data_IF_497164364026
#
_entry.id   IF_497164364026
#
_cell.length_a   1.000
_cell.length_b   1.000
_cell.length_c   1.000
_cell.angle_alpha   90.00
_cell.angle_beta   90.00
_cell.angle_gamma   90.00
#
_symmetry.space_group_name_H-M   'P 1'
#
loop_
_entity.id
_entity.type
_entity.pdbx_description
1 polymer ?
#
# COMPACT_ATOMS: atom_id res chain seq x y z
N UNK A 1 4.91 -6.03 16.36
CA UNK A 1 3.92 -6.03 15.22
C UNK A 1 2.70 -5.95 15.81
N UNK A 2 1.90 -4.75 14.87
CA UNK A 2 0.68 -4.02 15.53
C UNK A 2 -0.63 -5.28 14.58
N UNK A 3 -1.79 -5.25 14.88
CA UNK A 3 -2.52 -5.57 13.96
C UNK A 3 -3.77 -5.03 14.32
N UNK A 4 -4.71 -5.26 12.87
CA UNK A 4 -6.46 -4.20 13.08
C UNK A 4 -6.92 -5.40 12.10
N UNK A 5 -8.22 -4.74 12.47
CA UNK A 5 -9.35 -5.52 11.80
C UNK A 5 -9.89 -4.75 10.48
N UNK A 6 -10.34 -5.46 9.58
CA UNK A 6 -10.66 -5.34 8.45
C UNK A 6 -12.57 -5.49 8.08
N UNK A 7 -13.17 -4.82 8.07
CA UNK A 7 -14.68 -4.84 7.66
C UNK A 7 -14.77 -6.33 6.77
N UNK A 8 -15.33 -7.23 6.80
CA UNK A 8 -15.12 -8.34 5.33
C UNK A 8 -14.16 -9.30 5.45
N UNK A 9 -13.04 -9.18 7.01
CA UNK A 9 -12.52 -10.14 6.99
C UNK A 9 -12.31 -10.86 8.95
N UNK A 10 -12.02 -12.27 8.79
CA UNK A 10 -12.06 -12.65 9.71
C UNK A 10 -10.65 -13.09 10.60
N UNK A 11 -9.59 -12.45 9.46
CA UNK A 11 -8.06 -12.53 10.40
C UNK A 11 -8.07 -11.01 10.34
N UNK A 12 -7.07 -11.04 11.81
CA UNK A 12 -6.42 -9.86 12.11
C UNK A 12 -4.96 -9.36 11.19
N UNK A 13 -4.79 -8.09 10.26
CA UNK A 13 -4.40 -7.76 9.58
C UNK A 13 -3.12 -6.78 10.11
N UNK A 14 -1.90 -7.10 9.79
CA UNK A 14 -0.94 -6.70 10.26
C UNK A 14 -0.58 -5.30 9.90
N UNK A 15 -0.37 -3.74 10.72
CA UNK A 15 -0.48 -2.97 10.31
C UNK A 15 1.12 -2.25 9.35
N UNK A 16 1.96 -3.36 9.25
CA UNK A 16 3.22 -3.09 8.10
C UNK A 16 2.04 -4.42 7.27
N UNK A 17 2.60 -3.91 6.03
CA UNK A 17 2.19 -5.05 4.93
C UNK A 17 3.33 -5.08 3.78
N UNK A 18 3.79 -6.25 3.39
CA UNK A 18 4.65 -6.36 2.72
C UNK A 18 4.19 -6.24 0.96
N UNK A 19 4.47 -4.78 0.79
CA UNK A 19 4.73 -4.77 -1.11
C UNK A 19 5.71 -5.68 -1.70
N UNK A 20 4.73 -6.14 -2.98
CA UNK A 20 5.44 -7.25 -3.78
C UNK A 20 5.42 -7.01 -5.13
N UNK A 21 6.02 -5.77 -5.31
CA UNK A 21 5.97 -5.79 -6.46
C UNK A 21 7.24 -5.70 -7.57
N UNK A 22 8.41 -6.41 -6.62
CA UNK A 22 9.48 -6.92 -7.50
C UNK A 22 9.62 -7.94 -7.43
N UNK A 23 9.10 -8.60 -6.46
CA UNK A 23 9.27 -10.58 -5.92
C UNK A 23 8.55 -11.44 -7.39
N UNK A 24 9.37 -12.09 -8.02
CA UNK A 24 8.69 -12.63 -9.30
C UNK A 24 9.35 -14.57 -8.96
N UNK A 25 8.96 -15.43 -9.92
CA UNK A 25 9.36 -16.50 -10.30
C UNK A 25 10.03 -16.87 -11.58
N UNK A 26 10.82 -15.44 -11.91
CA UNK A 26 11.13 -15.40 -13.45
C UNK A 26 12.37 -17.01 -13.82
N UNK A 27 13.00 -17.05 -13.23
CA UNK A 27 13.81 -18.26 -12.88
C UNK A 27 13.54 -19.02 -11.20
N UNK A 28 14.65 -19.86 -11.05
CA UNK A 28 14.55 -20.75 -9.94
C UNK A 28 15.54 -19.83 -8.94
N UNK A 29 16.42 -19.22 -8.86
CA UNK A 29 16.80 -18.20 -8.24
C UNK A 29 16.03 -16.86 -7.95
N UNK A 30 15.02 -16.43 -8.86
CA UNK A 30 14.37 -15.02 -8.01
C UNK A 30 13.66 -16.11 -7.34
N UNK A 31 13.35 -17.21 -7.25
CA UNK A 31 11.70 -17.79 -6.94
C UNK A 31 12.66 -18.13 -5.18
N UNK A 32 13.95 -18.37 -5.10
CA UNK A 32 14.57 -19.01 -4.23
C UNK A 32 14.68 -17.52 -2.83
N UNK A 33 15.01 -16.20 -3.93
CA UNK A 33 15.02 -15.44 -3.05
C UNK A 33 13.45 -14.57 -2.53
N UNK A 34 12.78 -14.75 -3.63
CA UNK A 34 11.41 -14.11 -3.23
C UNK A 34 10.76 -15.62 -1.91
N UNK A 35 10.85 -16.58 -2.01
CA UNK A 35 10.77 -17.44 -0.90
C UNK A 35 11.69 -17.18 0.51
N UNK A 36 12.88 -16.63 0.26
CA UNK A 36 13.35 -16.75 1.88
C UNK A 36 12.93 -14.84 2.42
N UNK A 37 12.53 -14.20 1.33
CA UNK A 37 11.92 -12.27 1.96
C UNK A 37 10.53 -13.07 2.38
N UNK A 38 9.59 -14.19 1.68
CA UNK A 38 8.25 -14.28 2.12
C UNK A 38 8.10 -14.89 3.45
N UNK A 39 9.48 -15.73 3.59
CA UNK A 39 9.85 -16.21 5.25
C UNK A 39 10.23 -15.11 5.77
N UNK A 40 10.87 -14.50 5.90
CA UNK A 40 11.67 -12.92 6.60
C UNK A 40 10.38 -12.64 7.01
N UNK A 41 9.38 -12.27 6.10
CA UNK A 41 8.33 -11.20 6.19
C UNK A 41 7.32 -11.80 7.34
N UNK A 42 7.33 -12.99 7.20
CA UNK A 42 6.02 -13.71 8.26
C UNK A 42 6.87 -14.36 9.58
N UNK A 43 8.11 -14.66 9.76
CA UNK A 43 8.62 -14.76 10.65
C UNK A 43 8.69 -13.07 11.81
N UNK A 44 8.94 -12.19 10.98
CA UNK A 44 8.65 -11.13 11.94
C UNK A 44 7.30 -10.65 12.30
N UNK A 45 5.86 -11.34 12.10
CA UNK A 45 4.66 -11.29 12.31
C UNK A 45 4.36 -10.52 11.28
N UNK A 46 4.63 -10.19 10.26
CA UNK A 46 3.92 -9.68 9.28
C UNK A 46 3.01 -10.86 8.08
N UNK A 47 1.85 -10.74 8.54
CA UNK A 47 0.93 -11.70 8.08
C UNK A 47 0.30 -11.53 6.34
N UNK A 48 0.53 -9.81 5.82
CA UNK A 48 -0.10 -9.61 4.57
C UNK A 48 0.91 -9.00 4.14
N UNK A 49 0.41 -9.47 2.65
CA UNK A 49 1.26 -8.48 1.08
C UNK A 49 0.24 -7.95 0.19
N UNK A 50 0.85 -6.51 -0.36
CA UNK A 50 0.51 -6.31 -1.64
C UNK A 50 1.24 -6.42 -2.68
N UNK A 51 0.61 -7.03 -3.84
CA UNK A 51 0.42 -7.86 -5.01
C UNK A 51 -0.25 -6.50 -5.91
N UNK A 52 -0.21 -7.50 -7.44
CA UNK A 52 -0.75 -7.12 -8.15
C UNK A 52 -1.47 -8.09 -9.07
N UNK A 53 -2.29 -7.87 -10.19
CA UNK A 53 -2.21 -8.86 -11.96
C UNK A 53 -1.08 -8.30 -12.30
N UNK A 54 -0.71 -7.36 -12.66
CA UNK A 54 0.57 -7.02 -13.15
C UNK A 54 1.80 -6.68 -12.92
N UNK A 55 2.27 -6.99 -11.72
CA UNK A 55 3.24 -6.83 -10.75
C UNK A 55 4.27 -8.16 -11.36
N UNK A 56 5.14 -7.77 -11.64
CA UNK A 56 6.56 -8.75 -12.52
C UNK A 56 5.70 -9.64 -13.84
N UNK A 57 4.25 -9.12 -14.40
CA UNK A 57 4.08 -9.91 -15.24
C UNK A 57 3.04 -11.27 -14.84
N UNK A 58 2.76 -10.87 -13.86
CA UNK A 58 1.76 -12.22 -12.72
C UNK A 58 3.00 -12.91 -12.11
N UNK A 59 3.89 -12.25 -12.30
CA UNK A 59 4.82 -13.50 -11.16
C UNK A 59 4.90 -13.56 -9.72
N UNK A 60 5.07 -11.82 -9.69
CA UNK A 60 4.65 -11.75 -7.99
C UNK A 60 3.58 -12.57 -7.75
N UNK A 61 2.16 -13.09 -8.17
CA UNK A 61 1.29 -13.68 -7.57
C UNK A 61 1.18 -15.21 -8.22
N UNK A 62 2.16 -15.49 -8.86
CA UNK A 62 2.39 -17.10 -8.87
C UNK A 62 3.61 -17.31 -7.59
N UNK A 63 4.71 -16.00 -7.78
CA UNK A 63 5.60 -17.01 -6.30
C UNK A 63 5.12 -16.88 -5.05
N UNK A 64 4.06 -15.94 -4.53
CA UNK A 64 3.33 -16.02 -3.62
C UNK A 64 2.38 -17.26 -3.13
N UNK A 65 1.79 -17.68 -4.39
CA UNK A 65 0.76 -18.44 -4.87
C UNK A 65 1.81 -19.44 -4.13
N UNK A 66 2.93 -19.87 -4.83
CA UNK A 66 3.47 -20.96 -4.94
C UNK A 66 4.69 -21.19 -2.87
N UNK A 67 4.97 -20.23 -2.49
CA UNK A 67 5.28 -19.80 -0.93
C UNK A 67 3.91 -20.13 -0.41
N UNK A 68 2.38 -20.09 -0.32
CA UNK A 68 1.52 -20.21 0.30
C UNK A 68 1.01 -21.81 0.86
N UNK A 69 1.37 -22.35 -0.40
CA UNK A 69 1.32 -23.48 -0.74
C UNK A 69 1.97 -24.60 0.16
N UNK A 70 3.44 -24.18 -0.66
CA UNK A 70 4.80 -24.82 0.27
C UNK A 70 4.88 -24.81 1.80
N UNK A 71 4.24 -23.49 2.26
CA UNK A 71 4.36 -23.29 3.73
C UNK A 71 3.08 -23.91 5.10
N UNK A 72 2.31 -24.02 3.89
CA UNK A 72 0.93 -24.06 4.25
C UNK A 72 -0.06 -22.73 5.07
N UNK A 73 0.27 -21.79 4.41
CA UNK A 73 -0.26 -20.69 5.81
C UNK A 73 -1.27 -20.08 5.04
N UNK A 74 -1.97 -20.27 3.70
CA UNK A 74 -2.76 -19.51 3.57
C UNK A 74 -4.40 -18.81 4.14
N UNK A 75 -4.69 -20.00 5.05
CA UNK A 75 -5.63 -19.27 6.31
C UNK A 75 -5.11 -18.68 7.01
N UNK A 76 -3.69 -18.33 7.19
CA UNK A 76 -3.06 -17.13 8.04
C UNK A 76 -2.46 -16.02 8.32
N UNK A 77 -3.26 -16.11 6.55
CA UNK A 77 -1.70 -14.53 5.64
C UNK A 77 -3.32 -14.15 4.63
N UNK A 78 -2.72 -12.96 4.93
CA UNK A 78 -3.66 -11.92 4.17
C UNK A 78 -3.03 -11.37 2.79
N UNK A 79 -3.81 -12.14 1.36
CA UNK A 79 -3.16 -11.24 0.40
C UNK A 79 -4.34 -9.86 -0.25
N UNK A 80 -3.56 -8.78 -0.49
CA UNK A 80 -3.69 -7.93 -1.21
C UNK A 80 -3.53 -7.75 -2.43
N UNK A 81 -4.60 -7.91 -2.91
CA UNK A 81 -3.87 -8.04 -4.76
C UNK A 81 -4.68 -6.61 -5.46
N UNK A 82 -4.14 -6.71 -6.82
CA UNK A 82 -5.18 -5.88 -7.58
C UNK A 82 -5.14 -6.22 -8.89
N UNK A 83 -6.54 -5.43 -9.66
CA UNK A 83 -6.98 -5.91 -10.67
C UNK A 83 -6.94 -4.07 -11.48
N UNK A 84 -7.68 -4.53 -12.98
CA UNK A 84 -8.29 -3.34 -13.90
C UNK A 84 -6.94 -2.17 -13.57
N UNK A 85 -5.92 -2.98 -13.84
CA UNK A 85 -4.30 -1.72 -14.52
C UNK A 85 -4.91 -1.14 -15.88
N UNK A 86 -4.90 0.12 -16.29
CA UNK A 86 -4.75 0.27 -17.75
C UNK A 86 -4.02 -0.65 -18.62
N UNK A 87 -4.04 -0.49 -20.22
CA UNK A 87 -3.26 -1.21 -20.73
C UNK A 87 -3.02 0.03 -21.75
N UNK A 88 -2.44 0.13 -22.74
CA UNK A 88 -1.56 1.16 -23.66
C UNK A 88 -3.21 1.27 -24.89
N UNK A 89 -3.94 0.26 -24.72
CA UNK A 89 -5.62 0.58 -25.45
C UNK A 89 -6.74 1.30 -24.58
N UNK A 90 -6.64 1.47 -23.19
CA UNK A 90 -8.02 2.17 -22.47
C UNK A 90 -7.42 1.96 -21.31
N UNK A 91 -7.99 2.51 -19.91
CA UNK A 91 -8.38 2.54 -18.99
C UNK A 91 -9.30 0.81 -18.72
N UNK A 92 -9.13 0.22 -17.87
CA UNK A 92 -9.59 -1.08 -18.16
C UNK A 92 -10.55 -0.89 -16.59
N UNK A 93 -11.38 -0.40 -15.93
CA UNK A 93 -12.45 -0.39 -15.11
C UNK A 93 -13.87 -0.87 -15.56
N UNK A 94 -14.08 -1.98 -15.80
CA UNK A 94 -15.37 -2.64 -16.20
C UNK A 94 -15.71 -3.54 -16.02
N UNK A 95 -17.25 -3.98 -15.61
CA UNK A 95 -17.13 -5.79 -14.90
C UNK A 95 -16.61 -6.99 -15.79
N UNK A 96 -16.42 -6.60 -16.47
CA UNK A 96 -15.69 -7.64 -17.58
C UNK A 96 -13.99 -7.56 -17.26
N UNK A 97 -13.35 -6.70 -17.26
CA UNK A 97 -12.16 -6.20 -16.83
C UNK A 97 -11.94 -6.76 -15.51
N UNK A 98 -12.49 -6.30 -14.42
CA UNK A 98 -12.43 -7.30 -12.64
C UNK A 98 -12.70 -8.96 -13.03
N UNK A 99 -13.71 -9.59 -13.62
CA UNK A 99 -13.80 -10.62 -14.05
C UNK A 99 -12.64 -11.02 -14.95
N UNK A 100 -12.30 -10.85 -15.34
CA UNK A 100 -11.15 -11.48 -16.59
C UNK A 100 -9.76 -11.51 -14.94
N UNK A 101 -9.45 -10.33 -14.70
CA UNK A 101 -8.37 -10.45 -13.99
C UNK A 101 -8.54 -11.31 -11.87
N UNK A 102 -9.47 -10.82 -12.08
CA UNK A 102 -9.72 -12.02 -10.48
C UNK A 102 -9.52 -13.56 -10.83
N UNK A 103 -9.52 -14.00 -12.12
CA UNK A 103 -9.50 -15.59 -12.47
C UNK A 103 -8.20 -16.06 -13.04
N UNK A 104 -7.31 -14.94 -13.37
CA UNK A 104 -5.89 -15.01 -13.46
C UNK A 104 -5.37 -14.56 -11.89
N UNK A 105 -5.88 -13.72 -11.44
CA UNK A 105 -5.30 -14.17 -10.18
C UNK A 105 -5.19 -14.62 -9.04
N UNK A 106 -6.36 -15.48 -8.96
CA UNK A 106 -6.95 -17.26 -8.32
C UNK A 106 -6.42 -18.29 -8.65
N UNK A 107 -5.95 -18.39 -10.37
CA UNK A 107 -4.61 -19.09 -10.43
C UNK A 107 -3.53 -19.02 -10.51
N UNK A 108 -3.12 -17.92 -10.22
CA UNK A 108 -1.65 -17.68 -9.88
C UNK A 108 -1.20 -17.60 -8.56
N UNK A 109 -2.13 -17.27 -7.37
CA UNK A 109 -2.01 -17.03 -5.81
C UNK A 109 -2.49 -18.85 -5.77
N UNK A 110 -3.05 -19.85 -6.36
CA UNK A 110 -3.23 -20.96 -6.10
C UNK A 110 -4.40 -20.95 -5.01
N UNK A 111 -5.51 -20.11 -5.03
CA UNK A 111 -6.23 -19.97 -4.10
C UNK A 111 -7.60 -20.34 -4.41
N UNK A 112 -8.79 -20.32 -3.36
CA UNK A 112 -9.99 -19.86 -4.27
C UNK A 112 -10.65 -18.35 -3.67
N UNK A 113 -9.95 -18.03 -3.24
CA UNK A 113 -10.61 -16.84 -2.36
C UNK A 113 -8.93 -15.88 -2.37
N UNK A 114 -9.55 -14.35 -2.68
CA UNK A 114 -8.99 -13.46 -2.12
C UNK A 114 -9.39 -12.43 -0.97
N UNK A 115 -8.27 -12.39 0.16
CA UNK A 115 -8.70 -11.36 1.12
C UNK A 115 -9.10 -9.80 1.09
N UNK A 116 -8.13 -9.28 0.10
CA UNK A 116 -8.47 -7.41 -0.23
C UNK A 116 -8.13 -8.18 -1.91
N UNK A 117 -9.56 -7.52 -2.30
CA UNK A 117 -9.07 -7.04 -3.92
C UNK A 117 -9.32 -5.77 -4.58
N UNK A 118 -8.96 -4.79 -4.82
CA UNK A 118 -8.87 -3.80 -5.12
C UNK A 118 -8.28 -3.10 -6.71
N UNK A 119 -9.10 -2.50 -7.02
CA UNK A 119 -9.07 -1.58 -8.54
C UNK A 119 -7.56 -1.09 -8.27
N UNK A 120 -6.81 -1.19 -9.59
CA UNK A 120 -5.21 -0.33 -9.38
C UNK A 120 -5.35 0.97 -9.91
N UNK A 121 -6.82 1.40 -10.45
CA UNK A 121 -7.13 3.16 -10.99
C UNK A 121 -8.37 2.94 -11.21
N UNK A 122 -8.59 4.51 -11.41
CA UNK A 122 -9.71 4.67 -11.96
C UNK A 122 -10.36 4.76 -12.93
N UNK A 123 -11.68 5.20 -13.42
CA UNK A 123 -11.92 5.59 -14.36
C UNK A 123 -13.03 6.40 -14.14
N UNK A 124 -13.27 7.51 -13.67
CA UNK A 124 -14.38 8.47 -14.06
C UNK A 124 -15.62 8.33 -14.84
N UNK A 125 -14.92 8.17 -15.98
CA UNK A 125 -15.98 8.08 -16.91
C UNK A 125 -16.89 6.74 -16.50
N UNK A 126 -16.82 5.62 -16.09
CA UNK A 126 -17.43 4.53 -15.91
C UNK A 126 -18.33 5.04 -14.19
N UNK A 127 -19.81 4.39 -14.44
CA UNK A 127 -20.59 4.59 -13.68
C UNK A 127 -20.03 3.61 -12.16
N UNK A 128 -20.33 3.66 -11.35
CA UNK A 128 -19.93 3.20 -9.71
C UNK A 128 -20.54 2.37 -10.10
N UNK A 129 -21.96 2.47 -10.07
CA UNK A 129 -22.73 1.31 -10.32
C UNK A 129 -22.32 -0.14 -10.40
N UNK A 130 -22.15 -0.44 -11.64
CA UNK A 130 -21.85 -2.08 -12.09
C UNK A 130 -20.04 -2.54 -11.76
N UNK A 131 -19.49 -1.35 -11.19
CA UNK A 131 -18.23 -2.04 -10.76
C UNK A 131 -18.51 -2.34 -8.99
N UNK A 132 -19.52 -1.80 -8.27
CA UNK A 132 -20.01 -2.13 -6.87
C UNK A 132 -20.49 -3.35 -7.25
N UNK A 133 -21.94 -3.56 -7.89
CA UNK A 133 -22.28 -4.48 -8.20
C UNK A 133 -21.63 -5.78 -8.52
N UNK A 134 -20.82 -5.90 -9.16
CA UNK A 134 -19.57 -7.02 -10.05
C UNK A 134 -18.74 -7.20 -8.61
N UNK A 135 -18.05 -6.46 -8.05
CA UNK A 135 -17.19 -6.45 -6.75
C UNK A 135 -18.36 -7.58 -5.62
N UNK A 136 -19.58 -6.93 -5.76
CA UNK A 136 -20.30 -8.01 -4.72
C UNK A 136 -20.77 -9.45 -5.21
N UNK A 137 -20.86 -9.39 -6.67
CA UNK A 137 -21.49 -10.51 -6.67
C UNK A 137 -19.96 -11.69 -6.88
N UNK A 138 -18.57 -11.49 -6.71
CA UNK A 138 -17.45 -11.75 -6.67
C UNK A 138 -17.53 -12.29 -5.27
N UNK A 139 -17.78 -11.87 -4.08
CA UNK A 139 -18.16 -11.43 -3.09
C UNK A 139 -19.39 -13.01 -2.33
N UNK A 140 -20.35 -12.75 -3.14
CA UNK A 140 -21.27 -13.49 -2.48
C UNK A 140 -20.53 -14.82 -3.19
N UNK A 141 -19.84 -14.69 -4.47
CA UNK A 141 -19.77 -16.10 -4.55
C UNK A 141 -18.09 -16.90 -3.88
N UNK A 142 -18.28 -15.70 -2.76
CA UNK A 142 -17.01 -16.10 -1.99
C UNK A 142 -15.50 -16.15 -2.53
N UNK A 143 -15.58 -15.57 -3.47
CA UNK A 143 -13.90 -15.43 -4.04
C UNK A 143 -13.41 -14.19 -3.70
N UNK A 144 -14.34 -12.96 -3.46
CA UNK A 144 -13.46 -11.83 -2.66
C UNK A 144 -14.54 -11.49 -1.08
N UNK A 145 -13.28 -11.10 -0.03
CA UNK A 145 -13.80 -10.69 1.24
C UNK A 145 -13.99 -9.39 1.41
N UNK A 146 -13.15 -8.53 1.24
CA UNK A 146 -13.09 -7.27 1.38
C UNK A 146 -12.69 -6.44 -0.18
N UNK A 147 -13.08 -5.56 -0.81
CA UNK A 147 -13.06 -4.96 -1.36
C UNK A 147 -12.66 -3.08 -1.60
N UNK A 148 -12.22 -2.83 -3.16
CA UNK A 148 -12.01 -1.13 -2.83
C UNK A 148 -11.01 -0.77 -3.98
N UNK A 149 -10.51 0.66 -3.94
CA UNK A 149 -10.01 1.13 -4.80
C UNK A 149 -8.54 1.61 -4.49
N UNK A 150 -7.40 1.56 -5.27
CA UNK A 150 -6.06 1.95 -5.13
C UNK A 150 -6.44 3.42 -6.58
N UNK A 151 -5.71 4.41 -5.65
CA UNK A 151 -5.54 5.56 -6.42
C UNK A 151 -6.79 6.20 -6.76
N UNK A 152 -8.02 6.19 -5.90
CA UNK A 152 -9.27 6.07 -6.35
C UNK A 152 -9.41 7.74 -5.33
N UNK A 153 -10.06 8.58 -5.33
CA UNK A 153 -10.34 10.31 -4.47
C UNK A 153 -11.59 9.37 -3.77
N UNK A 154 -11.29 10.13 -2.51
CA UNK A 154 -12.32 10.18 -1.61
C UNK A 154 -13.88 10.17 -2.08
N UNK A 155 -14.17 11.31 -2.75
CA UNK A 155 -15.48 11.92 -3.61
C UNK A 155 -15.55 10.12 -4.42
N UNK A 156 -15.08 9.49 -4.94
CA UNK A 156 -14.85 8.37 -5.81
C UNK A 156 -15.31 7.43 -4.89
N UNK A 157 -14.94 6.94 -3.77
CA UNK A 157 -15.32 6.34 -2.89
C UNK A 157 -16.16 5.87 -1.77
N UNK A 158 -16.66 7.59 -1.78
CA UNK A 158 -18.16 8.01 -1.45
C UNK A 158 -19.07 7.90 -2.18
N UNK A 159 -19.09 8.05 -3.35
CA UNK A 159 -20.10 7.97 -4.53
C UNK A 159 -20.47 6.30 -4.49
N UNK A 160 -19.51 5.37 -4.25
CA UNK A 160 -19.24 3.87 -4.83
C UNK A 160 -19.94 3.11 -3.31
N UNK A 161 -19.62 4.16 -2.38
CA UNK A 161 -20.59 3.45 -1.05
C UNK A 161 -21.47 4.01 -0.46
N UNK A 162 -22.03 5.15 -1.02
CA UNK A 162 -23.54 5.18 -1.38
C UNK A 162 -24.62 4.71 -2.30
N UNK A 163 -23.62 4.35 -2.97
CA UNK A 163 -24.77 3.35 -4.40
C UNK A 163 -24.74 2.28 -3.40
N UNK A 164 -23.29 1.51 -2.46
CA UNK A 164 -23.97 0.43 -2.04
C UNK A 164 -24.58 0.53 -1.10
N UNK A 165 -24.74 1.46 -0.33
CA UNK A 165 -26.01 1.40 1.04
C UNK A 165 -27.18 1.58 0.44
N UNK A 166 -27.68 2.25 -0.54
CA UNK A 166 -29.28 2.73 -1.76
C UNK A 166 -29.31 1.33 -2.09
N UNK A 167 -28.53 0.20 -1.89
CA UNK A 167 -28.98 -1.30 -2.81
C UNK A 167 -28.76 -2.29 -1.98
N UNK A 168 -28.08 -1.95 -0.63
CA UNK A 168 -28.01 -2.78 0.62
C UNK A 168 -27.05 -3.94 -0.12
N UNK A 169 -25.84 -3.52 -0.35
CA UNK A 169 -24.87 -3.69 -1.13
C UNK A 169 -23.71 -4.27 0.11
N UNK A 170 -22.56 -4.82 -0.27
CA UNK A 170 -21.63 -4.26 0.72
C UNK A 170 -20.42 -3.57 -0.05
N UNK A 171 -20.10 -2.56 0.87
CA UNK A 171 -19.39 -1.10 0.80
C UNK A 171 -18.25 -1.38 0.47
N UNK A 172 -17.17 -0.42 0.01
CA UNK A 172 -15.52 -0.37 -0.42
C UNK A 172 -15.29 -0.51 1.15
N UNK A 173 -14.67 -1.09 1.66
CA UNK A 173 -13.39 -1.29 2.85
C UNK A 173 -11.99 -0.88 2.81
N UNK A 174 -11.63 -1.16 1.45
CA UNK A 174 -10.06 -1.06 1.51
C UNK A 174 -9.92 0.34 0.41
N UNK A 175 -8.69 1.07 0.66
CA UNK A 175 -8.15 2.44 0.04
C UNK A 175 -6.62 2.28 -0.17
N UNK A 176 -6.34 2.19 -1.11
CA UNK A 176 -5.06 2.18 -1.63
C UNK A 176 -4.31 3.56 -2.07
N UNK A 177 -4.02 4.41 -1.58
CA UNK A 177 -3.54 5.74 -2.28
C UNK A 177 -2.04 5.59 -1.28
N UNK A 178 -1.33 6.27 -2.36
CA UNK A 178 -0.28 7.16 -1.87
C UNK A 178 -0.19 8.27 -0.45
N UNK A 179 0.65 7.25 0.25
CA UNK A 179 0.31 8.61 2.02
C UNK A 179 1.54 8.20 2.57
N UNK A 180 2.57 8.75 3.28
CA UNK A 180 4.03 9.27 4.00
C UNK A 180 4.30 10.48 4.31
N UNK A 181 5.17 10.67 4.81
CA UNK A 181 5.90 11.98 5.79
C UNK A 181 6.20 12.94 4.31
N UNK A 182 7.06 12.10 3.26
CA UNK A 182 7.25 12.94 2.57
C UNK A 182 6.05 13.37 1.11
N UNK A 183 6.07 14.57 0.51
CA UNK A 183 5.19 15.18 -0.47
C UNK A 183 5.10 14.43 -1.78
N UNK A 184 4.84 13.97 -2.40
CA UNK A 184 4.58 14.01 -3.80
C UNK A 184 4.43 15.36 -4.45
N UNK A 185 5.47 15.81 -4.70
CA UNK A 185 5.74 16.90 -5.84
C UNK A 185 5.58 16.73 -7.11
N UNK A 186 5.78 15.67 -7.57
CA UNK A 186 5.45 15.23 -9.09
C UNK A 186 4.77 13.96 -9.03
N UNK A 187 3.78 14.01 -10.27
CA UNK A 187 3.41 12.43 -9.75
C UNK A 187 4.04 11.51 -10.95
N UNK A 188 4.87 10.61 -10.70
CA UNK A 188 5.55 9.92 -11.78
C UNK A 188 4.77 9.11 -12.45
N UNK A 189 3.35 9.00 -12.49
CA UNK A 189 2.89 8.04 -12.63
C UNK A 189 1.53 8.09 -13.54
N UNK A 190 1.92 9.63 -13.88
CA UNK A 190 0.23 10.26 -14.23
C UNK A 190 -0.67 10.58 -13.81
N UNK A 191 -2.13 11.12 -14.37
CA UNK A 191 -2.77 11.91 -13.91
C UNK A 191 -3.71 10.67 -12.87
N UNK A 192 -3.65 9.62 -13.28
CA UNK A 192 -4.25 8.66 -12.19
C UNK A 192 -3.67 8.08 -10.90
N UNK A 193 -2.59 8.94 -10.44
CA UNK A 193 -2.29 8.72 -8.80
C UNK A 193 -3.02 9.78 -7.72
N UNK A 194 -3.34 9.52 -6.60
CA UNK A 194 -4.29 10.26 -5.57
C UNK A 194 -2.87 10.05 -4.27
N UNK A 195 -2.85 10.84 -4.09
CA UNK A 195 -2.39 11.02 -2.40
C UNK A 195 -2.70 12.07 -1.98
N UNK A 196 -2.86 11.62 -0.47
CA UNK A 196 -3.86 11.60 0.61
C UNK A 196 -2.31 12.65 2.13
N UNK A 197 -1.14 12.46 1.48
CA UNK A 197 -0.33 12.82 2.58
C UNK A 197 -0.23 14.41 2.31
N UNK A 198 -0.11 15.05 3.09
CA UNK A 198 0.61 16.40 3.46
C UNK A 198 -0.78 17.32 3.85
N UNK A 199 -0.68 18.97 4.00
CA UNK A 199 -1.70 19.79 5.06
C UNK A 199 -2.80 19.74 3.52
N UNK A 200 -2.54 20.02 2.52
CA UNK A 200 -3.26 20.35 1.39
C UNK A 200 -4.27 19.02 1.19
N UNK A 201 -4.11 17.63 1.72
CA UNK A 201 -4.91 16.88 1.50
C UNK A 201 -6.12 16.61 2.39
N UNK A 202 -6.16 17.67 3.35
CA UNK A 202 -7.50 18.17 4.52
C UNK A 202 -8.64 17.46 4.58
N UNK A 203 -9.04 17.82 3.06
CA UNK A 203 -10.44 17.19 2.85
C UNK A 203 -10.53 15.72 3.23
N UNK A 204 -9.72 15.31 2.14
CA UNK A 204 -9.08 13.80 1.81
C UNK A 204 -9.21 12.82 3.31
N UNK A 205 -8.09 13.48 4.10
CA UNK A 205 -7.91 13.26 5.80
C UNK A 205 -9.42 12.76 6.67
N UNK A 206 -9.83 14.31 6.77
CA UNK A 206 -11.37 14.51 7.14
C UNK A 206 -11.93 13.60 6.87
N UNK A 207 -12.46 13.31 5.65
CA UNK A 207 -13.07 12.25 5.13
C UNK A 207 -12.83 10.92 5.58
N UNK A 208 -11.66 10.29 5.60
CA UNK A 208 -11.12 9.06 6.03
C UNK A 208 -11.29 9.18 7.75
N UNK A 209 -11.40 10.02 8.38
CA UNK A 209 -11.65 9.98 9.91
C UNK A 209 -12.66 9.65 10.35
N UNK A 210 -13.61 10.41 8.86
CA UNK A 210 -15.28 10.15 9.25
C UNK A 210 -15.93 9.02 8.50
N UNK A 211 -15.02 7.78 8.31
CA UNK A 211 -15.08 6.90 7.40
C UNK A 211 -14.15 5.98 7.98
N UNK A 212 -13.90 5.53 9.39
CA UNK A 212 -13.25 4.52 9.52
C UNK A 212 -13.51 3.22 9.15
N UNK A 213 -14.57 2.88 8.78
CA UNK A 213 -14.11 1.30 8.13
C UNK A 213 -13.93 1.03 6.58
N UNK A 214 -13.10 2.43 6.03
CA UNK A 214 -12.48 2.22 5.09
C UNK A 214 -11.30 2.42 5.52
N UNK A 215 -10.44 1.39 5.17
CA UNK A 215 -9.01 1.16 6.05
C UNK A 215 -8.10 1.72 4.67
N UNK A 216 -6.92 2.27 4.55
CA UNK A 216 -6.31 2.99 3.93
C UNK A 216 -5.02 1.78 4.05
N UNK A 217 -4.41 1.25 2.57
CA UNK A 217 -3.09 0.96 2.70
C UNK A 217 -2.43 1.77 1.61
N UNK A 218 -1.60 1.92 2.72
CA UNK A 218 -0.22 3.46 2.33
C UNK A 218 0.80 3.13 1.08
N UNK A 219 0.62 3.15 0.30
CA UNK A 219 1.81 2.95 -0.58
C UNK A 219 2.64 3.99 -0.39
N UNK A 220 4.33 3.45 -0.82
CA UNK A 220 5.34 4.75 -0.87
C UNK A 220 5.34 5.31 0.90
N UNK A 221 4.99 4.39 1.96
CA UNK A 221 5.34 5.17 3.23
C UNK A 221 6.45 5.48 3.57
N UNK A 222 7.33 4.59 3.04
CA UNK A 222 9.04 5.95 3.01
C UNK A 222 9.17 6.16 1.65
N UNK A 223 8.65 6.74 0.75
CA UNK A 223 8.61 7.48 -0.56
C UNK A 223 10.05 6.85 -1.48
N UNK A 224 9.57 5.91 -1.49
CA UNK A 224 10.02 4.47 -2.13
C UNK A 224 11.96 4.51 -2.03
N UNK A 225 12.13 4.46 -0.94
CA UNK A 225 13.67 4.58 -0.39
C UNK A 225 14.04 6.20 0.16
N UNK A 226 13.45 6.86 -0.18
CA UNK A 226 14.19 8.45 0.42
C UNK A 226 14.18 8.30 1.44
N UNK A 227 13.32 7.84 2.64
CA UNK A 227 13.54 8.07 3.86
C UNK A 227 14.16 6.63 4.60
N UNK A 228 15.32 5.66 3.55
CA UNK A 228 16.13 4.47 3.65
C UNK A 228 17.33 5.13 4.43
N UNK A 229 17.39 6.17 4.89
CA UNK A 229 18.52 6.72 5.36
C UNK A 229 19.92 6.69 4.53
N UNK A 230 19.72 6.53 3.30
CA UNK A 230 20.70 6.43 1.98
C UNK A 230 20.76 8.00 1.89
N UNK A 231 19.60 8.30 1.29
CA UNK A 231 19.98 10.00 1.11
C UNK A 231 20.01 10.78 2.26
N UNK A 232 20.57 12.13 2.49
CA UNK A 232 21.19 13.27 3.23
C UNK A 232 20.79 14.84 2.40
N UNK A 233 20.33 15.27 3.51
CA UNK A 233 19.99 16.75 3.43
C UNK A 233 20.58 17.34 2.27
N UNK A 234 22.05 16.99 2.29
CA UNK A 234 23.48 17.40 1.28
C UNK A 234 23.43 16.70 0.15
N UNK A 235 22.90 15.86 -0.36
CA UNK A 235 23.19 14.59 -0.75
C UNK A 235 22.93 15.34 -2.43
N UNK A 236 23.78 15.28 -3.15
CA UNK A 236 23.73 16.10 -4.59
C UNK A 236 22.69 15.32 -5.49
N UNK A 237 22.04 16.43 -6.42
CA UNK A 237 20.97 15.41 -7.19
C UNK A 237 21.33 14.36 -8.14
N UNK A 238 22.49 14.17 -8.92
CA UNK A 238 23.41 13.08 -9.50
C UNK A 238 23.61 12.16 -8.84
N UNK A 239 24.04 12.25 -6.85
CA UNK A 239 24.43 11.10 -6.04
C UNK A 239 22.76 10.63 -6.27
N UNK A 240 21.95 11.39 -5.49
CA UNK A 240 20.65 11.12 -4.89
C UNK A 240 20.05 9.74 -6.71
N UNK A 241 20.42 10.41 -7.80
CA UNK A 241 19.74 9.81 -9.06
C UNK A 241 20.45 7.99 -8.82
N UNK A 242 21.57 8.07 -8.28
CA UNK A 242 22.33 6.43 -8.29
C UNK A 242 21.09 5.89 -7.36
N UNK A 243 20.91 6.79 -5.83
CA UNK A 243 20.33 5.82 -5.09
C UNK A 243 18.53 5.46 -4.99
N UNK A 244 18.03 6.44 -6.16
CA UNK A 244 16.71 6.36 -5.78
C UNK A 244 16.22 5.81 -7.63
N UNK A 245 15.49 5.23 -7.23
CA UNK A 245 15.17 5.01 -8.92
C UNK A 245 14.15 6.12 -9.31
N UNK A 246 13.49 6.11 -10.60
CA UNK A 246 13.41 7.39 -11.65
C UNK A 246 11.76 8.12 -10.60
N UNK A 247 11.04 6.99 -10.18
CA UNK A 247 9.83 7.56 -9.48
C UNK A 247 10.13 8.22 -8.63
N UNK A 248 10.70 7.63 -7.52
CA UNK A 248 11.30 7.95 -6.33
C UNK A 248 11.88 9.41 -6.52
N UNK A 249 12.97 9.74 -7.49
CA UNK A 249 13.43 10.63 -7.55
C UNK A 249 12.68 11.97 -8.13
N UNK A 250 11.76 11.37 -8.95
CA UNK A 250 10.86 12.64 -9.58
C UNK A 250 9.64 12.70 -8.59
N UNK A 251 9.79 12.15 -8.11
CA UNK A 251 8.01 12.16 -7.21
C UNK A 251 8.96 12.96 -5.62
N UNK A 252 9.91 12.78 -5.04
CA UNK A 252 10.32 12.82 -3.86
C UNK A 252 11.79 13.79 -3.44
N UNK A 253 12.64 13.87 -4.45
CA UNK A 253 13.92 14.46 -4.14
C UNK A 253 13.75 16.36 -4.42
N UNK A 254 12.97 16.58 -3.17
CA UNK A 254 12.57 18.14 -3.64
C UNK A 254 12.83 18.94 -2.46
N UNK A 255 13.04 19.94 -2.41
CA UNK A 255 13.57 21.55 -1.16
C UNK A 255 12.44 20.87 -0.20
N UNK A 256 11.21 20.71 -0.66
CA UNK A 256 10.08 20.80 0.78
C UNK A 256 10.66 19.10 1.59
N UNK A 257 10.83 18.00 0.79
CA UNK A 257 11.18 17.01 1.65
C UNK A 257 12.55 16.82 2.29
N UNK A 258 12.99 17.36 1.56
CA UNK A 258 14.59 17.52 2.27
C UNK A 258 14.95 18.32 3.50
N UNK A 259 14.17 19.43 3.88
CA UNK A 259 13.88 19.79 4.91
C UNK A 259 12.99 19.02 5.50
N UNK A 260 12.16 18.17 5.49
CA UNK A 260 11.74 16.96 5.95
C UNK A 260 12.62 16.13 6.47
N UNK A 261 13.61 15.71 5.72
CA UNK A 261 14.35 14.95 6.14
C UNK A 261 15.39 15.07 6.88
N UNK A 262 15.68 16.15 7.11
CA UNK A 262 16.66 17.25 8.46
C UNK A 262 15.73 16.84 9.86
N UNK A 263 14.63 17.61 9.42
CA UNK A 263 13.33 17.22 10.71
C UNK A 263 13.53 15.70 11.35
N UNK A 264 13.35 14.92 10.21
CA UNK A 264 13.33 13.40 10.94
C UNK A 264 14.71 12.98 11.43
N UNK A 265 15.67 13.46 10.52
CA UNK A 265 17.26 13.04 11.49
C UNK A 265 17.40 13.77 12.70
N UNK A 266 17.20 14.92 12.76
CA UNK A 266 17.04 15.62 14.08
C UNK A 266 16.33 14.66 15.11
N UNK A 267 14.95 14.28 15.37
CA UNK A 267 14.22 13.43 15.71
C UNK A 267 15.01 12.29 15.79
N UNK A 268 15.53 11.48 14.70
CA UNK A 268 15.73 10.41 15.32
C UNK A 268 17.09 10.04 16.29
N UNK A 269 17.39 11.13 15.78
CA UNK A 269 18.84 11.52 16.80
C UNK A 269 18.37 11.72 18.23
N UNK A 270 17.47 12.95 18.32
CA UNK A 270 16.87 12.99 19.87
C UNK A 270 16.26 11.60 20.83
N UNK A 271 15.93 10.64 19.90
CA UNK A 271 14.82 9.07 20.31
C UNK A 271 16.07 8.22 20.16
N UNK A 272 17.44 7.70 19.60
CA UNK A 272 18.07 6.89 19.27
C UNK A 272 17.51 6.17 18.16
N UNK A 273 17.26 6.42 17.29
CA UNK A 273 16.68 6.03 16.60
C UNK A 273 16.88 6.58 15.08
N UNK A 274 16.65 5.33 13.85
CA UNK A 274 17.51 5.74 12.49
C UNK A 274 16.12 6.57 11.80
N UNK A 275 16.34 7.18 10.17
CA UNK A 275 15.43 7.69 9.49
C UNK A 275 14.00 6.68 9.08
N UNK A 276 14.19 6.04 8.75
CA UNK A 276 13.43 4.79 8.32
C UNK A 276 12.52 4.45 9.72
N UNK A 277 12.85 4.21 10.93
CA UNK A 277 11.81 4.42 12.24
C UNK A 277 11.55 5.59 12.19
N UNK A 278 11.65 6.57 12.27
CA UNK A 278 10.90 7.61 12.29
C UNK A 278 9.71 8.21 11.51
N UNK A 279 10.80 7.80 9.87
CA UNK A 279 9.27 7.41 8.92
C UNK A 279 8.72 7.03 9.11
N UNK A 280 8.55 5.32 9.45
CA UNK A 280 7.67 4.35 9.78
C UNK A 280 6.34 4.76 10.77
N UNK A 281 7.17 5.59 12.24
CA UNK A 281 6.41 5.46 13.63
C UNK A 281 5.79 6.71 13.03
N UNK A 282 5.70 7.80 12.20
CA UNK A 282 4.91 9.08 11.78
C UNK A 282 3.68 8.62 10.84
N UNK A 283 3.79 7.24 10.25
CA UNK A 283 2.81 6.68 9.47
C UNK A 283 1.93 5.66 10.53
N UNK A 284 2.60 5.32 11.38
CA UNK A 284 1.82 4.50 12.47
C UNK A 284 1.34 5.29 13.95
N UNK A 285 1.57 6.30 13.89
CA UNK A 285 1.23 7.36 15.09
C UNK A 285 0.00 8.43 14.06
N UNK A 286 0.01 8.50 12.89
CA UNK A 286 -0.97 9.29 12.18
C UNK A 286 -2.22 9.53 12.66
N UNK A 287 -3.00 10.55 13.17
CA UNK A 287 -5.04 10.04 13.54
C UNK A 287 -5.65 9.16 12.53
N UNK A 288 -4.71 9.11 10.98
CA UNK A 288 -5.24 7.98 10.12
C UNK A 288 -5.40 6.25 10.28
N UNK A 289 -6.25 5.75 10.25
CA UNK A 289 -5.49 4.20 10.90
C UNK A 289 -4.88 3.61 9.00
N UNK A 290 -3.93 4.21 9.44
CA UNK A 290 -2.89 3.59 8.29
C UNK A 290 -2.44 1.63 8.76
N UNK A 291 -2.12 0.97 6.88
CA UNK A 291 -1.91 0.06 6.88
C UNK A 291 -0.82 0.49 6.24
N UNK A 292 0.72 0.43 6.33
CA UNK A 292 1.66 1.11 6.07
C UNK A 292 2.46 -0.34 4.63
N UNK A 293 2.73 0.09 3.78
CA UNK A 293 2.82 -0.93 2.21
C UNK A 293 4.43 -0.70 2.43
N UNK A 294 5.04 -1.63 2.88
CA UNK A 294 6.47 -1.40 2.73
C UNK A 294 7.38 -2.66 2.07
N UNK A 295 8.62 -2.27 1.78
CA UNK A 295 9.27 -3.61 1.07
C UNK A 295 10.62 -3.51 1.48
N UNK A 296 10.97 -3.25 2.58
CA UNK A 296 12.66 -3.99 3.03
C UNK A 296 13.10 -5.26 2.15
N UNK A 297 14.42 -4.75 1.97
CA UNK A 297 14.87 -6.45 1.06
C UNK A 297 15.67 -6.82 2.08
N UNK A 298 15.70 -6.97 3.23
CA UNK A 298 16.94 -7.88 4.23
C UNK A 298 15.92 -8.08 5.34
N UNK A 299 16.58 -8.58 6.47
CA UNK A 299 15.42 -8.94 7.72
C UNK A 299 15.68 -7.76 8.34
N UNK A 300 17.28 -7.26 8.65
CA UNK A 300 17.58 -6.26 9.67
C UNK A 300 16.27 -5.30 9.42
N UNK A 301 16.39 -4.55 8.15
CA UNK A 301 15.58 -3.79 7.56
C UNK A 301 13.98 -3.65 8.01
N UNK A 302 13.78 -4.77 7.81
CA UNK A 302 12.19 -5.86 8.16
C UNK A 302 11.84 -5.63 9.93
N UNK A 303 13.16 -6.19 10.38
CA UNK A 303 13.35 -5.71 12.02
C UNK A 303 12.68 -4.44 12.25
N UNK A 304 13.73 -3.47 11.54
CA UNK A 304 14.02 -2.10 12.01
C UNK A 304 12.53 -1.23 11.66
N UNK A 305 12.00 -2.08 10.60
CA UNK A 305 10.80 -0.90 10.47
C UNK A 305 9.42 -1.56 11.15
N UNK A 306 9.33 -2.99 11.50
CA UNK A 306 8.50 -3.37 12.64
C UNK A 306 8.76 -2.96 13.72
N UNK A 307 9.92 -2.67 14.23
CA UNK A 307 10.37 -2.22 15.51
C UNK A 307 9.56 -0.73 15.83
N UNK A 308 9.42 -0.36 14.39
CA UNK A 308 8.71 1.37 14.64
C UNK A 308 7.71 1.45 15.35
N UNK A 309 6.57 0.61 15.44
CA UNK A 309 5.79 0.55 16.12
C UNK A 309 5.52 0.55 17.76
N UNK A 310 6.64 0.35 18.19
CA UNK A 310 7.03 0.79 19.59
C UNK A 310 6.91 2.00 19.71
N UNK A 311 7.30 2.93 18.96
CA UNK A 311 7.71 4.54 18.50
C UNK A 311 6.46 5.09 18.33
N UNK A 312 5.54 5.46 19.53
CA UNK A 312 4.87 6.82 19.23
C UNK A 312 5.39 8.01 19.49
N UNK A 313 4.58 9.07 17.88
CA UNK A 313 4.55 10.11 18.07
C UNK A 313 4.23 10.95 18.53
N UNK A 314 4.56 12.16 19.36
CA UNK A 314 3.31 12.92 19.90
C UNK A 314 2.90 13.66 18.67
N UNK A 315 1.96 14.37 19.04
CA UNK A 315 0.72 15.57 17.80
C UNK A 315 2.06 16.38 17.43
N UNK A 316 2.19 16.93 18.96
CA UNK A 316 3.37 18.06 18.50
C UNK A 316 4.67 17.34 17.47
N UNK A 317 5.53 16.35 17.61
CA UNK A 317 6.28 15.49 16.78
C UNK A 317 5.72 15.33 15.45
N UNK A 318 4.36 15.04 15.42
CA UNK A 318 4.03 14.98 13.80
C UNK A 318 4.02 16.11 13.05
N UNK A 319 3.50 17.01 13.79
CA UNK A 319 3.10 18.53 12.96
C UNK A 319 4.37 19.22 12.99
N UNK A 320 5.75 18.78 13.73
CA UNK A 320 7.35 19.31 13.88
C UNK A 320 7.83 18.58 12.25
N UNK A 321 7.31 17.30 12.13
CA UNK A 321 7.71 16.70 11.42
C UNK A 321 7.19 17.16 9.96
N UNK A 322 6.01 17.58 9.86
CA UNK A 322 5.35 18.21 8.59
C UNK A 322 5.74 19.69 8.62
N UNK A 323 5.83 19.88 9.25
CA UNK A 323 5.91 22.09 8.97
C UNK A 323 6.90 22.61 9.52
N UNK A 324 7.52 22.20 10.31
CA UNK A 324 8.99 22.78 11.78
C UNK A 324 8.23 23.65 12.47
N UNK A 325 7.18 23.11 12.87
CA UNK A 325 6.60 24.11 14.13
C UNK A 325 6.46 22.95 15.36
#
# INVERSE_FOLDING_TARGET
MKYSAIKGLDKQVSRMVYGCDYITDSDEEQKKIAFEVLDNVYSIGCNAVDTGHIYAGGGSERVIGLWMEARKVREKFVVLTKCSHPNRDRRRVTPYDILSDIHDSLIRLKTSYIDIFVLHRDNPDVPVGPIVETLNQLRSEGKVRAFGGSNWTHQRLEEANEYAYKHNLFPMTASSPNFGLADQVENPWGELNVGIGGTSQKAAQDWYLAHPDVKIFAYSSLARGFFSGRIKPDTAAEEAKTILDRAAFTAYFHPINLKKLERVQELAAKKGLNVPQIASAYAYSHPLDIFSLQAPRGIEEMKQNAAAFDTVLTKNELEYLETGK
#
